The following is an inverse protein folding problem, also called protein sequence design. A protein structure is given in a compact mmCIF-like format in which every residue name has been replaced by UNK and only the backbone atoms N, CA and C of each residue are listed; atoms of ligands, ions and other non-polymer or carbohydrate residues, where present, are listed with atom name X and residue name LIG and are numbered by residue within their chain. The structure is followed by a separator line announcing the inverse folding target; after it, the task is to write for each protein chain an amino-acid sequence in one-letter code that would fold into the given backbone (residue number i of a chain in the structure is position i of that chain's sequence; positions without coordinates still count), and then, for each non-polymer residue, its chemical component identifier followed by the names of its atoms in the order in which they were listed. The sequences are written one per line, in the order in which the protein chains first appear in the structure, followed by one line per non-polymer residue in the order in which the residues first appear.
data_IF_868846499440
#
_entry.id   IF_868846499440
#
_cell.length_a   1.000
_cell.length_b   1.000
_cell.length_c   1.000
_cell.angle_alpha   90.00
_cell.angle_beta   90.00
_cell.angle_gamma   90.00
#
_symmetry.space_group_name_H-M   'P 1'
#
loop_
_entity.id
_entity.type
_entity.pdbx_description
1 polymer ?
#
# COMPACT_ATOMS: atom_id res chain seq x y z
N UNK A 1 72.02 -7.26 -18.06
CA UNK A 1 72.88 -8.13 -17.38
C UNK A 1 72.08 -9.00 -16.33
N UNK A 2 72.48 -9.76 -16.19
CA UNK A 2 71.71 -10.84 -15.12
C UNK A 2 71.94 -10.29 -13.37
N UNK A 3 71.30 -10.89 -12.16
CA UNK A 3 70.28 -11.64 -12.42
C UNK A 3 69.37 -11.37 -10.57
N UNK A 4 67.89 -11.89 -10.71
CA UNK A 4 68.03 -13.03 -10.30
C UNK A 4 68.38 -13.47 -8.65
N UNK A 5 67.60 -13.38 -7.44
CA UNK A 5 66.52 -14.84 -6.59
C UNK A 5 66.49 -14.40 -5.36
N UNK A 6 65.11 -13.86 -5.42
CA UNK A 6 64.12 -15.37 -4.74
C UNK A 6 64.14 -15.34 -3.68
N UNK A 7 63.32 -15.15 -2.44
CA UNK A 7 63.15 -16.19 -1.73
C UNK A 7 61.46 -16.25 -1.37
N UNK A 8 60.40 -17.17 -1.76
CA UNK A 8 58.90 -16.86 -1.25
C UNK A 8 58.84 -18.07 0.54
N UNK A 9 57.93 -18.52 1.46
CA UNK A 9 56.91 -18.09 1.09
C UNK A 9 56.10 -17.98 2.17
N UNK A 10 54.71 -17.85 1.88
CA UNK A 10 54.04 -18.19 3.26
C UNK A 10 52.29 -17.99 2.59
N UNK A 11 51.82 -19.06 2.56
CA UNK A 11 50.16 -19.37 1.56
C UNK A 11 49.28 -18.97 3.55
N UNK A 12 48.18 -18.15 3.29
CA UNK A 12 47.16 -18.13 3.82
C UNK A 12 46.08 -18.10 3.16
N UNK A 13 45.56 -18.90 2.53
CA UNK A 13 44.22 -19.19 1.45
C UNK A 13 43.13 -19.45 3.18
N UNK A 14 42.36 -17.81 2.77
CA UNK A 14 41.22 -18.08 3.64
C UNK A 14 39.69 -18.10 3.07
N UNK A 15 39.12 -18.55 2.97
CA UNK A 15 37.97 -18.75 2.07
C UNK A 15 36.95 -18.31 3.20
N UNK A 16 36.56 -17.04 3.30
CA UNK A 16 35.74 -16.31 3.94
C UNK A 16 34.41 -16.30 3.08
N UNK A 17 33.27 -17.39 3.41
CA UNK A 17 32.83 -17.66 3.03
C UNK A 17 31.40 -16.58 2.62
N UNK A 18 31.04 -15.43 2.20
CA UNK A 18 29.82 -14.42 1.97
C UNK A 18 28.65 -15.40 2.81
N UNK A 19 28.31 -15.41 3.78
CA UNK A 19 26.88 -15.56 4.52
C UNK A 19 26.47 -14.58 4.16
N UNK A 20 25.74 -14.56 3.14
CA UNK A 20 24.19 -14.16 2.73
C UNK A 20 23.32 -14.48 3.97
N UNK A 21 23.62 -13.64 4.61
CA UNK A 21 22.58 -13.49 5.66
C UNK A 21 21.06 -12.99 5.00
N UNK A 22 20.34 -14.18 4.12
CA UNK A 22 18.64 -14.06 4.20
C UNK A 22 18.12 -13.92 5.38
N UNK A 23 17.66 -12.59 5.93
CA UNK A 23 17.81 -11.67 6.22
C UNK A 23 15.81 -12.07 6.48
N UNK A 24 15.40 -13.21 6.91
CA UNK A 24 13.87 -13.50 7.23
C UNK A 24 13.53 -12.72 8.91
N UNK A 25 13.59 -11.34 8.20
CA UNK A 25 12.53 -10.30 8.92
C UNK A 25 11.23 -11.06 8.66
N UNK A 26 10.51 -10.67 9.80
CA UNK A 26 8.89 -11.16 9.78
C UNK A 26 9.02 -9.40 8.80
N UNK A 27 8.66 -9.09 7.76
CA UNK A 27 7.97 -8.33 7.12
C UNK A 27 6.87 -7.77 7.15
N UNK A 28 7.27 -6.70 8.29
CA UNK A 28 6.03 -6.06 9.26
C UNK A 28 5.83 -4.95 7.43
N UNK A 29 4.87 -4.95 6.82
CA UNK A 29 4.29 -4.26 5.73
C UNK A 29 4.52 -2.71 6.45
N UNK A 30 5.10 -2.25 5.50
CA UNK A 30 4.95 -0.34 5.44
C UNK A 30 3.93 0.24 5.93
N UNK A 31 3.86 0.33 6.83
CA UNK A 31 2.45 1.27 7.32
C UNK A 31 2.78 2.93 6.82
N UNK A 32 1.89 3.37 5.96
CA UNK A 32 1.70 4.86 5.42
C UNK A 32 0.45 5.08 6.01
N UNK A 33 0.73 6.22 6.73
CA UNK A 33 -0.43 6.97 7.20
C UNK A 33 -0.50 8.04 6.41
N UNK A 34 -2.15 7.97 6.21
CA UNK A 34 -2.88 9.51 5.28
C UNK A 34 -3.07 10.47 6.31
N UNK A 35 -2.51 12.04 5.79
CA UNK A 35 -3.27 13.12 7.16
C UNK A 35 -4.06 13.96 6.75
N UNK A 36 -4.80 14.33 7.70
CA UNK A 36 -6.22 15.50 7.65
C UNK A 36 -5.22 16.61 7.71
N UNK A 37 -4.97 18.11 7.42
CA UNK A 37 -5.13 19.33 7.92
C UNK A 37 -5.00 19.63 9.26
N UNK A 38 -6.13 18.53 9.73
CA UNK A 38 -7.20 19.15 11.35
C UNK A 38 -5.90 17.99 12.37
N UNK A 39 -5.40 16.86 12.30
CA UNK A 39 -4.86 16.25 12.88
C UNK A 39 -3.44 15.05 12.15
N UNK A 40 -2.35 14.83 12.39
CA UNK A 40 -1.85 13.41 12.54
C UNK A 40 -2.53 12.23 13.07
N UNK A 41 -3.86 11.93 12.38
CA UNK A 41 -4.65 10.87 13.16
C UNK A 41 -4.34 9.85 11.94
N UNK A 42 -4.47 8.38 12.86
CA UNK A 42 -3.87 7.23 12.71
C UNK A 42 -5.57 6.73 11.59
N UNK A 43 -6.52 7.72 11.22
CA UNK A 43 -7.76 6.99 11.12
C UNK A 43 -7.98 6.87 9.37
N UNK A 44 -6.89 7.05 8.63
CA UNK A 44 -6.56 6.76 7.40
C UNK A 44 -4.93 6.06 7.15
N UNK A 45 -4.82 5.01 6.77
CA UNK A 45 -3.56 4.00 6.69
C UNK A 45 -3.40 3.15 5.44
N UNK A 46 -2.42 2.75 4.71
CA UNK A 46 -2.15 1.97 3.56
C UNK A 46 -1.03 1.47 3.74
N UNK A 47 -1.09 -0.11 3.25
CA UNK A 47 -0.16 -0.87 3.85
C UNK A 47 0.07 -1.81 2.31
N UNK A 48 1.30 -2.47 1.92
CA UNK A 48 1.34 -3.11 0.60
C UNK A 48 0.65 -5.02 1.34
N UNK A 49 -0.18 -5.74 0.44
CA UNK A 49 -0.26 -7.40 0.68
C UNK A 49 0.85 -8.17 0.62
N UNK A 50 0.86 -8.86 2.04
CA UNK A 50 1.79 -9.69 2.18
C UNK A 50 2.36 -10.48 0.97
N UNK A 51 3.45 -10.77 0.62
CA UNK A 51 4.03 -11.82 -0.57
C UNK A 51 3.53 -12.66 -0.30
N UNK A 52 3.57 -13.84 1.25
CA UNK A 52 3.07 -14.89 1.26
C UNK A 52 1.76 -15.35 0.65
N UNK A 53 1.00 -14.07 0.50
CA UNK A 53 -0.27 -14.40 0.30
C UNK A 53 -0.41 -14.25 -1.84
N UNK A 54 0.79 -14.06 -1.97
CA UNK A 54 0.88 -13.64 -3.55
C UNK A 54 0.33 -12.44 -3.33
N UNK A 55 -0.07 -11.33 -2.38
CA UNK A 55 -0.49 -9.77 -2.93
C UNK A 55 0.50 -8.66 -2.58
N UNK A 56 1.64 -8.80 -3.17
CA UNK A 56 2.57 -8.00 -3.48
C UNK A 56 2.02 -6.67 -4.21
N UNK A 57 1.42 -6.99 -5.31
CA UNK A 57 0.42 -5.71 -6.34
C UNK A 57 -0.29 -5.08 -5.70
N UNK A 58 -1.19 -5.72 -4.79
CA UNK A 58 -2.28 -5.56 -3.34
C UNK A 58 -2.00 -4.09 -2.35
N UNK A 59 -2.57 -3.32 -2.89
CA UNK A 59 -2.73 -2.19 -1.96
C UNK A 59 -3.52 -2.04 -1.01
N UNK A 60 -3.83 -1.91 0.12
CA UNK A 60 -4.57 -1.94 1.06
C UNK A 60 -5.54 -0.66 1.78
N UNK A 61 -5.87 -0.14 2.28
CA UNK A 61 -6.34 1.11 2.27
C UNK A 61 -7.72 1.08 3.49
N UNK A 62 -7.17 1.26 4.58
CA UNK A 62 -7.95 1.06 6.03
C UNK A 62 -8.29 2.43 6.30
N UNK A 63 -10.09 2.31 6.82
CA UNK A 63 -10.12 3.95 6.96
C UNK A 63 -11.21 3.21 8.31
N UNK A 64 -10.72 3.97 9.41
CA UNK A 64 -11.60 4.43 10.40
C UNK A 64 -12.96 4.68 10.39
N UNK A 65 -13.81 4.16 10.26
CA UNK A 65 -15.40 4.66 10.20
C UNK A 65 -16.27 5.30 11.72
N UNK A 66 -16.65 6.30 10.98
CA UNK A 66 -17.03 7.38 10.31
C UNK A 66 -15.87 8.09 9.89
N UNK A 67 -15.23 8.94 8.89
CA UNK A 67 -14.37 9.97 9.04
C UNK A 67 -15.17 11.34 9.64
N UNK A 68 -14.18 12.00 9.96
CA UNK A 68 -15.17 13.38 10.22
C UNK A 68 -15.26 14.16 9.03
N UNK A 69 -16.70 14.61 9.35
CA UNK A 69 -17.99 14.84 8.67
C UNK A 69 -18.53 14.12 8.23
N UNK A 70 -18.63 12.59 7.59
CA UNK A 70 -19.19 11.48 7.88
C UNK A 70 -20.10 10.87 8.67
N UNK A 71 -21.10 10.30 8.37
CA UNK A 71 -22.12 9.63 9.02
C UNK A 71 -21.80 7.98 9.09
N UNK A 72 -22.90 6.95 10.16
CA UNK A 72 -22.86 5.94 9.60
C UNK A 72 -22.43 5.11 11.03
N UNK A 73 -22.66 3.82 10.89
CA UNK A 73 -22.15 2.95 12.09
C UNK A 73 -20.83 2.72 12.15
N UNK A 74 -20.27 2.52 13.35
CA UNK A 74 -18.65 2.97 13.47
C UNK A 74 -18.21 1.24 13.12
N UNK A 75 -17.25 1.14 11.75
CA UNK A 75 -16.76 -0.07 11.57
C UNK A 75 -15.54 0.86 10.94
N UNK A 76 -14.74 -0.97 10.68
CA UNK A 76 -13.70 -1.04 9.96
C UNK A 76 -13.59 -0.83 7.80
N UNK A 77 -13.05 -0.13 7.95
CA UNK A 77 -13.79 0.16 5.97
C UNK A 77 -12.44 -0.38 5.29
N UNK A 78 -12.44 -1.14 4.95
CA UNK A 78 -11.15 -1.71 3.97
C UNK A 78 -11.58 -1.66 2.45
N UNK A 79 -10.40 -0.68 1.54
CA UNK A 79 -10.83 -0.59 -0.06
C UNK A 79 -9.12 -1.34 -0.42
N UNK A 80 -9.35 -1.66 -1.82
CA UNK A 80 -8.24 -2.06 -2.35
C UNK A 80 -7.86 -1.66 -3.61
N UNK A 81 -6.72 -1.66 -3.79
CA UNK A 81 -6.11 -1.23 -5.28
C UNK A 81 -5.37 -2.82 -5.72
N UNK A 82 -6.07 -3.01 -6.49
CA UNK A 82 -5.63 -4.53 -7.05
C UNK A 82 -6.12 -4.47 -8.79
N UNK A 83 -4.51 -4.02 -8.86
CA UNK A 83 -4.10 -3.90 -10.74
C UNK A 83 -4.46 -5.38 -11.39
N UNK A 84 -4.64 -6.71 -10.72
CA UNK A 84 -4.57 -7.88 -11.35
C UNK A 84 -5.54 -8.43 -10.89
N UNK A 85 -6.93 -8.16 -10.62
CA UNK A 85 -8.00 -8.60 -10.27
C UNK A 85 -8.33 -9.57 -9.17
N UNK A 86 -6.69 -10.05 -8.48
CA UNK A 86 -7.12 -11.01 -7.13
C UNK A 86 -8.27 -11.34 -6.46
N UNK A 87 -8.64 -10.22 -5.69
CA UNK A 87 -9.81 -10.13 -4.89
C UNK A 87 -10.87 -10.42 -5.06
N UNK A 88 -10.98 -10.60 -7.02
CA UNK A 88 -12.84 -10.06 -7.49
C UNK A 88 -13.97 -10.77 -6.63
N UNK A 89 -14.06 -12.21 -5.70
CA UNK A 89 -14.79 -12.00 -5.01
C UNK A 89 -15.01 -11.48 -3.51
N UNK A 90 -13.81 -11.21 -2.76
CA UNK A 90 -13.78 -10.41 -1.62
C UNK A 90 -14.16 -8.68 -1.79
N UNK A 91 -14.48 -8.52 -3.04
CA UNK A 91 -14.98 -6.79 -3.55
C UNK A 91 -16.77 -6.20 -3.48
N UNK A 92 -16.88 -5.21 -3.40
CA UNK A 92 -18.02 -4.89 -3.21
C UNK A 92 -18.09 -4.36 -5.10
N UNK A 93 -17.27 -4.35 -5.76
CA UNK A 93 -17.36 -3.10 -6.64
C UNK A 93 -15.92 -4.09 -7.48
N UNK A 94 -15.28 -3.14 -8.53
CA UNK A 94 -14.15 -3.39 -9.28
C UNK A 94 -13.68 -2.41 -9.23
N UNK A 95 -12.12 -2.77 -8.97
CA UNK A 95 -11.32 -1.70 -9.07
C UNK A 95 -10.91 -0.93 -10.47
N UNK A 96 -10.95 0.33 -10.50
CA UNK A 96 -10.90 0.93 -11.94
C UNK A 96 -9.57 1.87 -12.02
N UNK A 97 -8.77 1.80 -12.85
CA UNK A 97 -7.04 2.20 -12.61
C UNK A 97 -7.28 3.65 -13.56
N UNK A 98 -8.71 4.09 -13.98
CA UNK A 98 -8.65 5.43 -14.72
C UNK A 98 -10.40 5.61 -14.75
N UNK A 99 -10.93 6.36 -13.49
CA UNK A 99 -11.91 6.23 -12.98
C UNK A 99 -12.52 8.03 -13.48
N UNK A 100 -13.82 7.97 -14.14
CA UNK A 100 -14.26 8.96 -13.83
C UNK A 100 -14.65 9.23 -12.40
N UNK A 101 -14.29 10.74 -11.97
CA UNK A 101 -14.84 11.03 -10.39
C UNK A 101 -16.23 11.52 -10.58
N UNK A 102 -17.21 10.82 -9.80
CA UNK A 102 -18.78 10.91 -9.65
C UNK A 102 -18.72 12.69 -9.48
N UNK A 103 -20.01 12.92 -9.92
CA UNK A 103 -20.24 14.70 -9.63
C UNK A 103 -20.81 14.69 -8.45
N UNK A 104 -21.11 14.14 -7.16
CA UNK A 104 -21.41 14.14 -6.08
C UNK A 104 -19.90 13.74 -5.22
N UNK A 105 -18.96 13.52 -5.68
CA UNK A 105 -17.91 13.18 -4.95
C UNK A 105 -16.85 14.60 -4.05
N UNK A 106 -16.84 14.49 -2.62
CA UNK A 106 -16.26 15.22 -1.57
C UNK A 106 -14.87 14.21 -1.22
N UNK A 107 -14.35 15.54 -1.16
CA UNK A 107 -12.66 15.14 -0.24
C UNK A 107 -12.96 14.84 0.83
N UNK A 108 -12.42 13.99 1.40
CA UNK A 108 -12.35 13.59 2.84
C UNK A 108 -11.36 14.32 3.85
N UNK A 109 -10.32 15.51 3.10
CA UNK A 109 -9.37 15.81 3.87
C UNK A 109 -8.73 15.21 3.60
N UNK A 110 -8.27 13.47 3.59
CA UNK A 110 -6.57 13.05 3.31
C UNK A 110 -6.52 12.99 2.61
N UNK A 111 -4.76 13.13 3.17
CA UNK A 111 -3.79 13.37 2.08
C UNK A 111 -2.95 11.78 2.18
N UNK A 112 -2.64 11.51 1.07
CA UNK A 112 -1.71 10.07 1.35
C UNK A 112 0.18 10.86 1.15
N UNK A 113 0.73 10.29 0.83
CA UNK A 113 2.11 10.58 1.01
C UNK A 113 2.81 11.37 -0.09
N UNK A 114 2.10 11.23 -1.27
CA UNK A 114 2.63 11.37 -2.50
C UNK A 114 1.61 12.51 -2.92
N UNK A 115 0.93 13.25 -2.12
CA UNK A 115 -0.69 14.74 -2.16
C UNK A 115 -1.61 13.98 -2.77
N UNK A 116 -1.63 12.51 -3.15
CA UNK A 116 -3.07 11.90 -3.39
C UNK A 116 -3.93 12.17 -2.46
N UNK A 117 -5.28 12.39 -2.59
CA UNK A 117 -6.53 12.90 -2.08
C UNK A 117 -7.19 11.99 -1.72
N UNK A 118 -7.84 11.03 -0.70
CA UNK A 118 -9.13 10.23 -0.34
C UNK A 118 -10.17 10.87 -0.71
N UNK A 119 -11.16 10.80 -1.67
CA UNK A 119 -13.15 11.12 -1.88
C UNK A 119 -13.79 10.19 -1.76
N UNK A 120 -15.08 10.29 -1.30
CA UNK A 120 -16.01 9.52 -1.29
C UNK A 120 -17.09 10.13 -2.54
N UNK A 121 -17.88 9.16 -2.80
CA UNK A 121 -18.99 9.94 -2.82
C UNK A 121 -20.39 9.33 -2.72
N UNK A 122 -21.02 10.31 -2.06
CA UNK A 122 -21.98 9.85 -1.51
C UNK A 122 -23.27 8.35 -2.08
N UNK A 123 -23.29 8.61 -3.18
CA UNK A 123 -23.89 7.49 -4.51
C UNK A 123 -23.90 6.41 -4.19
N UNK A 124 -22.22 6.01 -3.91
CA UNK A 124 -21.58 4.84 -4.23
C UNK A 124 -20.61 4.42 -2.60
N UNK A 125 -20.88 5.15 -1.91
CA UNK A 125 -19.96 5.45 -0.59
C UNK A 125 -19.68 4.04 0.12
N UNK A 126 -20.29 3.13 0.39
CA UNK A 126 -20.71 2.16 0.65
C UNK A 126 -19.60 0.88 0.05
N UNK A 127 -19.57 0.81 -1.37
CA UNK A 127 -18.64 0.22 -2.45
C UNK A 127 -17.22 1.17 -3.02
N UNK A 128 -17.24 2.00 -2.87
CA UNK A 128 -15.74 2.84 -3.94
C UNK A 128 -15.60 3.83 -2.86
N UNK A 129 -14.29 4.18 -2.98
CA UNK A 129 -13.31 5.29 -2.61
C UNK A 129 -12.66 5.50 -3.80
N UNK A 130 -12.43 6.86 -3.89
CA UNK A 130 -11.96 7.61 -5.08
C UNK A 130 -10.32 8.09 -4.60
N UNK A 131 -9.28 7.35 -4.99
CA UNK A 131 -7.95 8.32 -4.94
C UNK A 131 -7.85 9.12 -6.13
N UNK A 132 -7.52 10.62 -6.04
CA UNK A 132 -7.42 11.37 -6.80
C UNK A 132 -6.05 11.54 -6.57
N UNK A 133 -5.13 11.79 -7.46
CA UNK A 133 -3.87 11.98 -7.70
C UNK A 133 -3.44 13.43 -8.00
N UNK A 134 -2.23 13.82 -7.31
CA UNK A 134 -2.20 14.96 -8.26
C UNK A 134 -2.30 15.86 -9.91
N UNK A 135 -1.98 15.09 -10.65
CA UNK A 135 -2.22 14.91 -11.65
C UNK A 135 -3.75 14.94 -12.13
N UNK A 136 -4.66 15.68 -11.96
CA UNK A 136 -6.15 15.99 -12.29
C UNK A 136 -6.83 14.82 -13.02
N UNK A 137 -6.07 14.50 -14.28
CA UNK A 137 -6.39 13.16 -14.98
C UNK A 137 -6.23 12.06 -14.24
N UNK A 138 -5.65 11.66 -13.11
CA UNK A 138 -5.50 10.18 -12.50
C UNK A 138 -6.30 10.29 -11.51
N UNK A 139 -7.19 9.69 -11.40
CA UNK A 139 -8.20 9.11 -10.32
C UNK A 139 -8.15 7.14 -10.36
N UNK A 140 -8.35 6.89 -9.27
CA UNK A 140 -8.27 5.35 -9.05
C UNK A 140 -9.84 5.27 -8.51
N UNK A 141 -10.65 4.36 -8.90
CA UNK A 141 -11.78 3.67 -7.88
C UNK A 141 -11.44 2.90 -7.46
N UNK A 142 -10.88 2.55 -6.27
CA UNK A 142 -10.75 1.51 -4.97
C UNK A 142 -11.67 0.93 -4.23
N UNK A 143 -12.21 -0.37 -4.49
CA UNK A 143 -13.52 -0.96 -4.28
C UNK A 143 -13.02 -1.49 -2.76
N UNK A 144 -14.35 -1.39 -2.16
CA UNK A 144 -14.14 -2.29 -0.69
C UNK A 144 -14.17 -3.17 -0.65
N UNK A 145 -14.17 -3.45 0.17
CA UNK A 145 -13.97 -5.62 0.34
C UNK A 145 -15.08 -5.60 1.26
N UNK A 146 -15.79 -7.18 1.26
CA UNK A 146 -16.95 -7.71 1.63
C UNK A 146 -16.50 -7.56 2.95
N UNK A 147 -15.71 -8.18 3.87
CA UNK A 147 -15.20 -7.87 4.59
C UNK A 147 -13.39 -7.73 4.85
N UNK A 148 -13.20 -7.26 6.56
CA UNK A 148 -11.68 -6.93 6.33
C UNK A 148 -10.75 -8.44 5.91
N UNK A 149 -10.31 -8.13 5.05
CA UNK A 149 -9.05 -8.94 4.82
C UNK A 149 -7.73 -9.02 5.71
N UNK A 150 -7.28 -10.46 5.99
CA UNK A 150 -5.91 -10.30 6.25
C UNK A 150 -5.44 -12.11 5.76
N UNK A 151 -3.96 -11.72 6.07
CA UNK A 151 -3.02 -12.88 6.04
C UNK A 151 -2.74 -13.64 7.43
N UNK A 152 -3.00 -14.44 7.47
CA UNK A 152 -2.33 -15.93 8.89
C UNK A 152 -1.05 -16.15 8.30
#
# INVERSE_FOLDING_TARGET
MSANRSRWPLLCALIGGALVVAACGPGDADVTYWSNAARQDKAVESYAGAEHCGWQDVTFLHVEWPLPGQTGAAANRQYVRDPTGRLGAEVRATYVPRADLPADARTTDYTGPDGQQLWLAPSNSDDLAYVVYPDPQRVEAWPRTTQTLGCD
#
